data_IF_561182077746
#
_entry.id   IF_561182077746
#
_cell.length_a   1.000
_cell.length_b   1.000
_cell.length_c   1.000
_cell.angle_alpha   90.00
_cell.angle_beta   90.00
_cell.angle_gamma   90.00
#
_symmetry.space_group_name_H-M   'P 1'
#
loop_
_entity.id
_entity.type
_entity.pdbx_description
1 polymer ?
#
# COMPACT_ATOMS: atom_id res chain seq x y z
N UNK A 1 8.27 -27.27 -3.65
CA UNK A 1 8.10 -26.58 -2.46
C UNK A 1 6.95 -25.32 -3.30
N UNK A 2 5.73 -24.49 -2.58
CA UNK A 2 5.41 -23.82 -3.46
C UNK A 2 4.91 -23.00 -1.68
N UNK A 3 4.67 -21.37 -1.66
CA UNK A 3 4.55 -20.45 -1.19
C UNK A 3 3.19 -20.74 -1.07
N UNK A 4 2.26 -20.49 -0.16
CA UNK A 4 0.51 -20.61 -0.11
C UNK A 4 0.18 -19.34 0.68
N UNK A 5 -1.05 -18.81 0.04
CA UNK A 5 -1.55 -17.06 0.48
C UNK A 5 -2.79 -17.40 0.62
N UNK A 6 -3.53 -16.74 1.27
CA UNK A 6 -5.04 -16.54 1.46
C UNK A 6 -5.35 -14.61 1.65
N UNK A 7 -6.32 -14.25 0.94
CA UNK A 7 -6.92 -13.17 0.68
C UNK A 7 -7.65 -12.82 2.08
N UNK A 8 -7.10 -11.36 2.94
CA UNK A 8 -7.14 -11.23 4.23
C UNK A 8 -8.55 -10.02 4.04
N UNK A 9 -7.95 -8.76 3.27
CA UNK A 9 -8.80 -7.88 2.99
C UNK A 9 -8.21 -6.86 1.85
N UNK A 10 -9.10 -6.09 1.12
CA UNK A 10 -8.87 -5.02 0.55
C UNK A 10 -8.53 -3.68 0.86
N UNK A 11 -7.92 -2.76 1.14
CA UNK A 11 -8.20 -1.59 0.65
C UNK A 11 -8.04 -0.45 0.00
N UNK A 12 -8.93 0.52 -0.37
CA UNK A 12 -8.86 1.88 -0.79
C UNK A 12 -8.10 2.93 -0.03
N UNK A 13 -7.05 3.16 -0.56
CA UNK A 13 -6.48 4.54 0.13
C UNK A 13 -6.52 5.57 -0.66
N UNK A 14 -6.82 6.91 0.54
CA UNK A 14 -7.20 8.28 -0.23
C UNK A 14 -5.92 9.15 0.13
N UNK A 15 -5.13 9.70 -0.69
CA UNK A 15 -4.24 10.27 -1.04
C UNK A 15 -4.23 11.62 -1.88
N UNK A 16 -3.61 12.26 -1.04
CA UNK A 16 -2.93 13.88 -1.60
C UNK A 16 -2.17 13.29 -3.03
N UNK A 17 -2.06 15.28 -3.39
CA UNK A 17 -1.32 15.22 -4.79
C UNK A 17 0.70 15.30 -3.78
N UNK A 18 1.44 14.53 -4.52
CA UNK A 18 3.12 14.73 -3.84
C UNK A 18 3.39 15.64 -3.74
N UNK A 19 4.20 15.58 -2.51
CA UNK A 19 5.35 16.79 -2.12
C UNK A 19 6.59 16.22 -2.34
N UNK A 20 6.92 17.12 -4.13
CA UNK A 20 8.06 16.85 -4.44
C UNK A 20 9.10 17.11 -3.93
N UNK A 21 9.86 16.81 -3.13
CA UNK A 21 11.15 17.01 -2.56
C UNK A 21 12.43 16.99 -3.43
N UNK A 22 12.52 16.57 -4.69
CA UNK A 22 12.99 16.40 -5.64
C UNK A 22 14.42 15.61 -5.32
N UNK A 23 15.59 15.92 -6.15
CA UNK A 23 16.79 14.52 -6.35
C UNK A 23 17.45 14.37 -4.98
N UNK A 24 17.63 13.90 -4.40
CA UNK A 24 18.71 13.43 -3.30
C UNK A 24 19.76 12.23 -4.20
N UNK A 25 20.61 11.48 -2.71
CA UNK A 25 21.49 10.47 -3.18
C UNK A 25 20.79 8.83 -4.05
N UNK A 26 19.64 9.01 -3.27
CA UNK A 26 19.21 7.47 -3.31
C UNK A 26 17.87 7.88 -4.90
N UNK A 27 17.99 8.66 -5.64
CA UNK A 27 16.73 9.11 -6.66
C UNK A 27 16.17 10.50 -6.62
N UNK A 28 14.40 10.57 -6.54
CA UNK A 28 14.11 11.06 -6.49
C UNK A 28 12.92 11.09 -5.11
N UNK A 29 12.42 11.76 -4.43
CA UNK A 29 12.26 11.89 -2.92
C UNK A 29 10.87 12.44 -3.37
N UNK A 30 10.20 11.58 -3.03
CA UNK A 30 8.64 12.18 -2.67
C UNK A 30 7.34 11.69 -1.68
N UNK A 31 6.80 12.67 -1.12
CA UNK A 31 6.08 12.25 -0.18
C UNK A 31 4.29 12.55 -0.39
N UNK A 32 3.91 11.16 -0.09
CA UNK A 32 2.45 11.59 -0.47
C UNK A 32 1.66 11.01 0.84
N UNK A 33 0.99 12.45 1.12
CA UNK A 33 -0.06 12.03 2.88
C UNK A 33 -1.38 11.14 2.10
N UNK A 34 -1.38 10.26 3.41
CA UNK A 34 -2.65 9.25 3.41
C UNK A 34 -3.87 10.46 3.79
N UNK A 35 -4.75 10.35 3.27
CA UNK A 35 -6.04 11.88 4.40
C UNK A 35 -6.90 10.38 4.55
N UNK A 36 -7.23 9.53 4.46
CA UNK A 36 -7.97 8.24 4.69
C UNK A 36 -8.05 7.29 3.54
N UNK A 37 -8.94 6.48 3.86
CA UNK A 37 -9.73 5.28 3.19
C UNK A 37 -10.76 4.69 3.85
N UNK A 38 -10.76 3.56 2.81
CA UNK A 38 -11.06 2.33 3.51
C UNK A 38 -10.88 0.59 3.41
N UNK A 39 -11.15 0.23 4.48
CA UNK A 39 -10.83 -1.77 3.89
C UNK A 39 -12.08 -2.50 4.49
N UNK A 40 -11.93 -3.32 3.96
CA UNK A 40 -13.00 -4.20 3.84
C UNK A 40 -12.41 -6.05 3.87
N UNK A 41 -12.63 -6.86 4.18
CA UNK A 41 -12.67 -8.19 4.23
C UNK A 41 -13.26 -9.03 4.83
N UNK A 42 -12.78 -10.41 5.45
CA UNK A 42 -14.45 -11.70 5.63
C UNK A 42 -14.46 -11.49 7.06
N UNK A 43 -13.36 -10.69 8.12
CA UNK A 43 -13.26 -11.05 9.50
C UNK A 43 -13.17 -9.41 10.01
N UNK A 44 -12.79 -8.30 9.22
CA UNK A 44 -11.84 -7.16 9.34
C UNK A 44 -12.48 -5.84 8.50
N UNK A 45 -13.11 -5.09 8.93
CA UNK A 45 -13.06 -4.40 7.96
C UNK A 45 -12.96 -2.95 8.95
N UNK A 46 -12.83 -1.59 8.28
CA UNK A 46 -13.06 -0.25 9.03
C UNK A 46 -12.73 0.67 8.09
N UNK A 47 -11.93 1.51 8.56
CA UNK A 47 -11.83 3.20 8.12
C UNK A 47 -9.86 3.07 8.37
N UNK A 48 -9.27 4.07 6.90
CA UNK A 48 -8.26 4.51 7.34
C UNK A 48 -8.22 5.41 7.78
N UNK A 49 -7.16 6.05 8.90
CA UNK A 49 -7.14 7.11 9.61
C UNK A 49 -6.56 8.52 8.76
N UNK A 50 -6.33 9.54 8.95
CA UNK A 50 -6.01 10.11 8.24
C UNK A 50 -4.15 10.67 9.28
N UNK A 51 -3.54 11.19 8.26
CA UNK A 51 -2.10 10.83 9.58
C UNK A 51 -1.17 10.84 8.85
N UNK A 52 -1.12 9.36 8.16
CA UNK A 52 -0.04 8.55 7.82
C UNK A 52 0.81 9.15 5.91
N UNK A 53 1.40 8.47 5.60
CA UNK A 53 2.08 9.17 4.10
C UNK A 53 2.88 8.27 3.67
N UNK A 54 2.97 7.87 2.39
CA UNK A 54 3.71 7.01 1.68
C UNK A 54 4.89 8.10 1.42
N UNK A 55 6.72 7.26 1.63
CA UNK A 55 7.65 8.00 1.59
C UNK A 55 8.51 7.31 0.48
N UNK A 56 7.73 8.12 -1.01
CA UNK A 56 8.46 7.00 -1.83
C UNK A 56 9.82 7.94 -2.67
N UNK A 57 10.85 6.78 -2.71
CA UNK A 57 12.19 7.01 -3.39
C UNK A 57 11.93 6.15 -5.02
N UNK A 58 12.09 7.10 -6.05
CA UNK A 58 11.64 7.52 -7.72
C UNK A 58 13.48 6.97 -7.77
N UNK A 59 13.95 5.63 -7.85
CA UNK A 59 15.50 5.24 -8.18
C UNK A 59 15.92 5.64 -9.47
N UNK A 60 17.35 5.65 -10.15
CA UNK A 60 17.67 5.85 -11.37
C UNK A 60 17.16 4.93 -12.27
N UNK A 61 17.10 3.57 -11.56
CA UNK A 61 16.73 3.00 -12.68
C UNK A 61 14.87 2.69 -13.10
N UNK A 62 14.25 3.97 -12.72
CA UNK A 62 13.23 3.91 -12.58
C UNK A 62 12.05 3.21 -11.83
N UNK A 63 12.76 2.37 -10.91
CA UNK A 63 11.75 1.57 -9.56
C UNK A 63 11.40 2.64 -8.61
N UNK A 64 10.07 2.82 -8.54
CA UNK A 64 9.82 3.14 -6.88
C UNK A 64 9.78 2.39 -6.12
N UNK A 65 10.62 2.95 -5.13
CA UNK A 65 10.49 2.36 -3.29
C UNK A 65 9.46 2.71 -2.75
N UNK A 66 8.26 2.10 -2.02
CA UNK A 66 7.44 2.83 -1.49
C UNK A 66 7.78 2.34 0.56
N UNK A 67 7.21 3.24 0.88
CA UNK A 67 7.44 3.14 2.16
C UNK A 67 6.33 3.67 3.08
N UNK A 68 5.31 3.20 3.33
CA UNK A 68 3.55 4.15 4.10
C UNK A 68 4.00 3.66 5.16
N UNK A 69 3.86 4.61 6.42
CA UNK A 69 3.33 4.61 7.23
C UNK A 69 1.60 5.37 8.08
N UNK A 70 1.05 4.05 8.09
CA UNK A 70 -0.22 4.98 8.69
C UNK A 70 -0.99 3.62 9.63
N UNK A 71 -2.24 4.43 10.05
CA UNK A 71 -3.27 3.45 10.68
C UNK A 71 -4.54 3.23 10.14
N UNK A 72 -5.06 1.85 10.50
CA UNK A 72 -6.21 1.65 10.49
C UNK A 72 -7.23 1.51 11.60
N UNK A 73 -8.82 1.81 11.62
CA UNK A 73 -9.46 1.84 12.70
C UNK A 73 -10.50 0.68 12.05
N UNK A 74 -10.83 -0.38 12.80
CA UNK A 74 -11.66 -1.51 12.80
C UNK A 74 -13.02 -0.47 12.90
N UNK A 75 -14.21 -1.71 12.93
CA UNK A 75 -15.58 -0.51 12.78
C UNK A 75 -16.02 -1.10 14.43
N UNK A 76 -15.21 -2.07 15.48
CA UNK A 76 -15.30 -2.41 16.31
C UNK A 76 -14.39 -1.29 17.60
N UNK A 77 -14.24 -0.36 16.64
CA UNK A 77 -12.72 1.10 17.11
C UNK A 77 -11.26 0.35 17.83
N UNK A 78 -11.08 -0.87 17.24
CA UNK A 78 -9.50 -1.66 17.32
C UNK A 78 -8.38 -0.59 16.41
N UNK A 79 -7.39 0.12 16.92
CA UNK A 79 -6.82 0.95 16.32
C UNK A 79 -5.29 -0.39 15.47
N UNK A 80 -5.13 -0.13 14.63
CA UNK A 80 -4.20 -0.98 13.62
C UNK A 80 -3.11 -0.23 13.14
N UNK A 81 -1.36 -0.32 13.40
CA UNK A 81 -0.55 0.05 12.85
C UNK A 81 0.35 -0.09 11.55
N UNK A 82 0.60 0.28 10.66
CA UNK A 82 1.23 -0.02 9.21
C UNK A 82 2.15 0.58 8.80
N UNK A 83 3.14 -0.53 8.73
CA UNK A 83 4.58 -0.16 8.09
C UNK A 83 4.64 -0.90 6.61
N UNK A 84 4.03 -0.28 5.66
CA UNK A 84 3.61 -1.04 3.82
C UNK A 84 5.13 -0.54 3.22
N UNK A 85 5.86 -1.64 2.79
CA UNK A 85 7.17 -1.36 2.23
C UNK A 85 6.65 -1.92 1.01
N UNK A 86 7.30 -1.45 -0.24
CA UNK A 86 6.83 -2.33 -1.25
C UNK A 86 7.90 -1.65 -2.55
N UNK A 87 7.22 -1.90 -4.24
CA UNK A 87 8.52 -1.35 -5.05
C UNK A 87 7.15 -1.74 -5.83
N UNK A 88 7.77 -0.74 -6.86
CA UNK A 88 6.64 -0.27 -7.97
C UNK A 88 7.10 0.12 -9.49
N UNK A 89 7.13 -0.49 -10.47
CA UNK A 89 7.82 -0.71 -11.65
C UNK A 89 7.37 -1.14 -13.02
N UNK A 90 7.34 -0.69 -14.23
CA UNK A 90 6.65 -1.35 -15.67
C UNK A 90 7.24 -0.37 -16.60
N UNK A 91 6.70 -0.25 -17.81
CA UNK A 91 7.02 0.06 -18.71
C UNK A 91 6.46 1.70 -18.56
N UNK A 92 7.32 2.55 -18.73
CA UNK A 92 6.86 3.88 -18.76
C UNK A 92 5.26 4.84 -19.72
N UNK A 93 5.32 3.44 -20.70
CA UNK A 93 3.47 4.11 -21.14
C UNK A 93 2.40 3.50 -20.10
N UNK A 94 2.55 2.57 -19.95
CA UNK A 94 1.89 1.78 -18.88
C UNK A 94 1.85 2.67 -17.40
N UNK A 95 2.87 3.27 -16.83
CA UNK A 95 2.81 4.25 -15.65
C UNK A 95 2.19 5.46 -16.17
N UNK A 96 2.06 6.12 -17.77
CA UNK A 96 2.09 7.41 -17.56
C UNK A 96 0.44 6.75 -17.67
N UNK A 97 -0.40 5.89 -18.33
CA UNK A 97 -1.44 5.80 -18.49
C UNK A 97 -2.42 5.48 -17.25
N UNK A 98 -1.60 4.84 -16.37
CA UNK A 98 -2.21 4.98 -14.63
C UNK A 98 -1.95 6.37 -13.83
N UNK A 99 -1.31 7.02 -14.03
CA UNK A 99 -1.03 8.41 -13.61
C UNK A 99 -2.44 9.32 -14.30
N UNK A 100 -2.86 8.74 -15.38
CA UNK A 100 -4.12 9.64 -15.96
C UNK A 100 -5.36 8.68 -16.08
N UNK A 101 -4.96 7.47 -15.32
CA UNK A 101 -6.26 6.90 -14.50
C UNK A 101 -6.88 6.09 -15.85
N UNK A 102 -6.57 6.12 -17.25
CA UNK A 102 -6.47 5.27 -17.95
C UNK A 102 -6.14 3.89 -17.88
N UNK A 103 -7.50 2.87 -18.19
CA UNK A 103 -7.28 1.56 -18.10
C UNK A 103 -5.85 0.68 -18.73
N UNK A 104 -5.15 -0.18 -18.16
CA UNK A 104 -3.35 -0.82 -18.21
C UNK A 104 -4.00 -2.09 -18.43
N UNK A 105 -3.27 -2.92 -19.23
CA UNK A 105 -3.70 -4.26 -18.96
C UNK A 105 -2.93 -5.05 -18.10
N UNK A 106 -4.39 -6.37 -17.47
CA UNK A 106 -3.42 -6.51 -16.02
C UNK A 106 -2.01 -7.70 -16.37
N UNK A 107 -1.93 -7.30 -15.05
CA UNK A 107 0.24 -7.73 -15.32
C UNK A 107 0.84 -6.44 -15.75
N UNK A 108 0.64 -5.61 -16.80
CA UNK A 108 1.19 -5.05 -17.25
C UNK A 108 2.50 -4.13 -16.45
N UNK A 109 2.43 -3.93 -15.08
CA UNK A 109 3.06 -3.31 -13.89
C UNK A 109 3.26 -4.48 -12.97
N UNK A 110 4.28 -3.73 -12.33
CA UNK A 110 5.15 -4.54 -10.65
C UNK A 110 4.15 -3.35 -9.71
N UNK A 111 3.45 -4.27 -9.19
CA UNK A 111 3.43 -3.16 -7.67
C UNK A 111 2.81 -4.53 -6.31
N UNK A 112 3.73 -4.68 -5.68
CA UNK A 112 3.66 -5.49 -4.52
C UNK A 112 4.73 -5.05 -3.34
N UNK A 113 3.90 -5.32 -2.56
CA UNK A 113 3.99 -4.82 -1.06
C UNK A 113 4.10 -5.81 0.20
N UNK A 114 4.55 -5.53 1.38
CA UNK A 114 4.94 -6.48 2.05
C UNK A 114 4.57 -5.59 3.71
N UNK A 115 3.27 -5.65 3.83
CA UNK A 115 2.81 -4.66 5.25
C UNK A 115 3.34 -5.77 6.27
N UNK A 116 3.23 -4.64 7.25
CA UNK A 116 3.85 -5.29 8.61
C UNK A 116 2.63 -4.78 9.59
N UNK A 117 2.27 -5.18 10.52
CA UNK A 117 1.07 -4.85 11.42
C UNK A 117 1.36 -4.85 12.60
N UNK A 118 0.77 -3.62 13.49
CA UNK A 118 1.09 -4.04 15.30
C UNK A 118 -0.17 -2.90 15.56
N UNK A 119 -1.00 -4.23 16.37
CA UNK A 119 -2.20 -4.45 17.22
C UNK A 119 -2.23 -4.53 18.32
N UNK A 120 -2.68 -4.04 19.55
CA UNK A 120 -2.61 -4.24 20.92
C UNK A 120 -4.07 -5.32 20.97
N UNK A 121 -4.86 -5.77 20.11
CA UNK A 121 -6.31 -5.94 20.46
C UNK A 121 -5.76 -7.84 20.35
N UNK A 122 -5.54 -8.91 21.16
CA UNK A 122 -5.92 -10.08 20.99
C UNK A 122 -6.64 -10.75 19.83
N UNK A 123 -7.49 -10.17 19.06
CA UNK A 123 -8.89 -10.67 18.06
C UNK A 123 -8.08 -10.83 17.09
N UNK A 124 -7.05 -9.23 16.94
CA UNK A 124 -6.57 -9.43 15.79
C UNK A 124 -4.90 -9.66 15.72
N UNK A 125 -4.33 -10.48 16.48
CA UNK A 125 -3.05 -10.93 17.14
C UNK A 125 -2.04 -11.92 16.01
N UNK A 126 -2.64 -12.42 14.88
CA UNK A 126 -2.94 -12.84 13.62
C UNK A 126 -1.75 -12.08 13.08
N UNK A 127 -2.11 -10.48 12.91
CA UNK A 127 -1.59 -9.97 12.00
C UNK A 127 0.12 -9.49 12.58
N UNK A 128 0.03 -9.77 13.67
CA UNK A 128 1.51 -8.77 14.49
C UNK A 128 2.22 -10.49 14.30
N UNK A 129 2.18 -11.64 13.97
CA UNK A 129 2.99 -12.90 13.89
C UNK A 129 3.02 -13.24 12.65
N UNK A 130 2.15 -13.22 11.37
CA UNK A 130 1.93 -13.61 10.21
C UNK A 130 3.09 -12.62 9.39
N UNK A 131 3.64 -13.20 7.80
CA UNK A 131 3.89 -12.60 7.02
C UNK A 131 2.74 -11.89 6.05
N UNK A 132 2.85 -11.06 5.31
CA UNK A 132 1.95 -10.14 4.93
C UNK A 132 2.31 -10.25 2.99
N UNK A 133 1.89 -10.33 2.11
CA UNK A 133 2.18 -9.68 0.52
C UNK A 133 0.56 -8.72 -0.14
N UNK A 134 0.80 -7.67 -0.39
CA UNK A 134 0.23 -6.95 -0.59
C UNK A 134 0.08 -7.10 -2.47
N UNK A 135 -0.97 -6.68 -3.21
CA UNK A 135 -1.00 -6.57 -4.46
C UNK A 135 -1.72 -5.09 -4.55
N UNK A 136 -0.80 -4.53 -4.92
CA UNK A 136 -1.51 -2.51 -5.06
C UNK A 136 -1.77 -2.56 -6.68
N UNK A 137 -3.05 -1.41 -6.78
CA UNK A 137 -3.23 -0.68 -8.05
C UNK A 137 -3.07 0.30 -7.89
N UNK A 138 -2.83 1.63 -8.77
CA UNK A 138 -2.94 3.02 -8.81
C UNK A 138 -3.51 3.42 -9.54
N UNK A 139 -4.76 4.22 -8.71
CA UNK A 139 -5.29 4.86 -9.63
C UNK A 139 -5.41 6.29 -8.82
N UNK A 140 -5.76 7.40 -9.83
CA UNK A 140 -5.56 8.88 -10.03
C UNK A 140 -5.43 9.42 -8.62
N UNK A 141 -6.47 9.03 -8.12
CA UNK A 141 -6.56 10.20 -6.62
C UNK A 141 -6.72 8.80 -5.27
N UNK A 142 -6.81 7.29 -5.79
CA UNK A 142 -6.01 6.82 -4.36
C UNK A 142 -5.03 5.33 -5.18
N UNK A 143 -4.83 4.80 -3.88
CA UNK A 143 -4.06 3.17 -4.22
C UNK A 143 -5.34 2.34 -3.52
N UNK A 144 -5.66 1.18 -4.46
CA UNK A 144 -6.24 -0.06 -4.06
C UNK A 144 -5.28 -1.26 -3.72
N UNK A 145 -5.16 -1.83 -2.70
CA UNK A 145 -4.37 -2.76 -2.62
C UNK A 145 -5.03 -4.13 -1.59
N UNK A 146 -4.76 -5.03 -2.43
CA UNK A 146 -5.02 -6.52 -1.67
C UNK A 146 -4.20 -6.75 -0.77
N UNK A 147 -4.00 -7.33 0.32
CA UNK A 147 -3.68 -8.06 0.93
C UNK A 147 -3.81 -9.54 1.42
N UNK A 148 -2.99 -10.33 1.36
CA UNK A 148 -2.82 -11.71 1.48
C UNK A 148 -2.16 -11.94 2.69
N UNK A 149 -2.28 -13.00 3.48
CA UNK A 149 -1.82 -13.42 4.29
C UNK A 149 -0.55 -15.05 3.97
N UNK A 150 0.48 -15.00 4.19
CA UNK A 150 1.33 -15.95 4.17
C UNK A 150 1.08 -17.33 4.89
N UNK A 151 0.69 -18.56 4.09
CA UNK A 151 0.45 -19.91 4.97
C UNK A 151 1.73 -20.30 5.03
#
# INVERSE_FOLDING_TARGET
>A
MSIETKHVFDLTIYVDSPIEVGPVSAGERRIINITGGTFEGKNMRGVILPGGADYQVIRRDGVTEVVAHYSLQTTDGTPIYIVNRGYRYGPEEIINKLKQGEPVPDNSYYFKTMPTFEVSDERYAFLNRNLFVGIGTREPDCVKLKVFQVL
#
